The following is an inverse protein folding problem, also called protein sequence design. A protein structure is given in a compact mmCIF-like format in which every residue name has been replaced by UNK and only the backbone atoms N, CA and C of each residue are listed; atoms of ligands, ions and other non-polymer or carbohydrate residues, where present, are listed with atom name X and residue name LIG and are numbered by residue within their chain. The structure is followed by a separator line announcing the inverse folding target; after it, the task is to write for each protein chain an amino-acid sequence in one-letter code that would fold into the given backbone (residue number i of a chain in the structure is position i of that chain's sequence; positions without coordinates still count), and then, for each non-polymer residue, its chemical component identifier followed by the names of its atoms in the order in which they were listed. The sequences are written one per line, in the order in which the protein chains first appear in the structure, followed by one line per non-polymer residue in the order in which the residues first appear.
data_IF_093862862099
#
_entry.id   IF_093862862099
#
_cell.length_a   1.000
_cell.length_b   1.000
_cell.length_c   1.000
_cell.angle_alpha   90.00
_cell.angle_beta   90.00
_cell.angle_gamma   90.00
#
_symmetry.space_group_name_H-M   'P 1'
#
loop_
_entity.id
_entity.type
_entity.pdbx_description
1 polymer ?
#
# COMPACT_ATOMS: atom_id res chain seq x y z
N UNK A 1 -4.08 -34.62 0.80
CA UNK A 1 -3.16 -34.90 1.61
C UNK A 1 -2.65 -33.68 2.14
N UNK A 2 -2.45 -33.78 3.13
CA UNK A 2 -2.31 -32.70 3.77
C UNK A 2 -0.27 -32.16 4.11
N UNK A 3 0.14 -31.45 2.96
CA UNK A 3 1.35 -31.21 3.11
C UNK A 3 2.15 -31.07 4.22
N UNK A 4 2.45 -31.58 5.39
CA UNK A 4 2.80 -31.08 6.40
C UNK A 4 4.20 -30.16 6.20
N UNK A 5 4.07 -29.20 7.01
CA UNK A 5 5.18 -28.18 7.00
C UNK A 5 6.24 -29.02 7.58
N UNK A 6 7.34 -29.26 7.13
CA UNK A 6 8.92 -29.38 7.97
C UNK A 6 8.83 -28.63 8.88
N UNK A 7 8.68 -28.79 10.02
CA UNK A 7 9.16 -27.86 11.34
C UNK A 7 11.24 -28.34 11.29
N UNK A 8 11.56 -27.25 10.65
CA UNK A 8 13.20 -27.59 10.50
C UNK A 8 13.27 -26.98 12.28
N UNK A 9 14.03 -28.31 12.90
CA UNK A 9 14.35 -27.96 14.62
C UNK A 9 15.55 -26.22 14.04
N UNK A 10 15.33 -25.74 15.20
CA UNK A 10 16.34 -24.74 15.37
C UNK A 10 17.71 -25.15 15.70
N UNK A 11 18.96 -24.46 15.09
CA UNK A 11 19.98 -25.19 15.63
C UNK A 11 20.18 -24.40 16.58
N UNK A 12 20.80 -24.71 17.74
CA UNK A 12 21.60 -24.25 18.73
C UNK A 12 22.45 -23.32 18.71
N UNK A 13 22.41 -22.01 19.20
CA UNK A 13 23.20 -20.91 19.29
C UNK A 13 24.58 -21.49 19.01
N UNK A 14 25.36 -21.94 19.57
CA UNK A 14 26.50 -22.49 19.70
C UNK A 14 26.96 -22.89 18.51
N UNK A 15 26.26 -23.63 17.99
CA UNK A 15 26.52 -24.31 16.26
C UNK A 15 25.84 -23.84 15.42
N UNK A 16 25.82 -22.41 15.31
CA UNK A 16 25.39 -21.31 14.21
C UNK A 16 26.46 -21.25 13.55
N UNK A 17 26.93 -21.61 12.19
CA UNK A 17 27.82 -20.86 11.60
C UNK A 17 27.42 -19.40 11.14
N UNK A 18 26.16 -18.77 11.14
CA UNK A 18 25.71 -17.50 11.12
C UNK A 18 25.51 -17.18 12.18
N UNK A 19 25.86 -15.65 12.23
CA UNK A 19 25.28 -14.39 12.80
C UNK A 19 24.02 -14.45 13.33
N UNK A 20 22.92 -15.86 12.61
CA UNK A 20 21.66 -14.83 12.20
C UNK A 20 20.93 -15.35 14.00
N UNK A 21 20.16 -14.59 14.06
CA UNK A 21 19.56 -14.47 15.94
C UNK A 21 20.52 -14.67 16.67
N UNK A 22 21.60 -13.71 16.75
CA UNK A 22 22.74 -13.30 17.49
C UNK A 22 21.83 -12.64 18.63
N UNK A 23 21.06 -11.78 18.46
CA UNK A 23 20.54 -11.04 19.65
C UNK A 23 19.20 -11.55 20.60
N UNK A 24 19.13 -12.90 19.65
CA UNK A 24 17.79 -14.09 21.01
C UNK A 24 18.27 -13.67 22.00
N UNK A 25 16.77 -13.80 22.52
CA UNK A 25 16.80 -13.78 24.67
C UNK A 25 16.89 -12.73 25.26
N UNK A 26 18.14 -12.25 26.30
CA UNK A 26 17.93 -11.41 26.82
C UNK A 26 18.64 -10.17 26.09
N UNK A 27 19.59 -10.10 24.91
CA UNK A 27 20.14 -9.14 24.27
C UNK A 27 18.39 -8.27 23.13
N UNK A 28 17.81 -9.52 22.97
CA UNK A 28 16.69 -8.96 22.00
C UNK A 28 15.86 -7.93 23.20
N UNK A 29 15.11 -8.47 24.34
CA UNK A 29 14.65 -7.58 25.27
C UNK A 29 15.16 -6.12 25.76
N UNK A 30 16.40 -6.05 25.72
CA UNK A 30 16.97 -4.33 25.54
C UNK A 30 16.73 -3.36 24.17
N UNK A 31 16.88 -4.34 23.22
CA UNK A 31 17.20 -3.84 21.99
C UNK A 31 15.09 -3.56 21.32
N UNK A 32 14.66 -4.75 21.79
CA UNK A 32 13.01 -4.71 21.95
C UNK A 32 12.56 -3.33 22.53
N UNK A 33 12.82 -2.81 23.13
CA UNK A 33 12.48 -2.02 24.47
C UNK A 33 12.84 -0.43 23.45
N UNK A 34 13.67 -0.67 22.58
CA UNK A 34 14.06 0.91 21.85
C UNK A 34 13.23 1.11 20.45
N UNK A 35 12.85 -0.02 19.75
CA UNK A 35 12.16 -0.17 18.55
C UNK A 35 11.22 0.93 18.39
N UNK A 36 10.38 1.51 18.89
CA UNK A 36 9.27 2.81 18.98
C UNK A 36 10.03 3.60 19.23
N UNK A 37 10.83 4.01 19.45
CA UNK A 37 11.50 5.22 19.97
C UNK A 37 12.68 5.72 18.92
N UNK A 38 13.68 4.21 18.63
CA UNK A 38 14.43 4.13 17.24
C UNK A 38 13.38 5.10 15.93
N UNK A 39 12.01 4.08 15.60
CA UNK A 39 11.62 3.80 14.06
C UNK A 39 11.35 5.75 14.54
N UNK A 40 10.75 6.19 15.31
CA UNK A 40 10.34 7.78 16.21
C UNK A 40 11.45 8.39 15.14
N UNK A 41 12.18 8.99 16.11
CA UNK A 41 14.47 9.02 15.54
C UNK A 41 14.23 9.04 13.97
N UNK A 42 14.41 7.93 13.64
CA UNK A 42 14.87 7.51 11.85
C UNK A 42 14.02 8.31 11.48
N UNK A 43 12.89 8.44 11.27
CA UNK A 43 11.63 9.17 10.71
C UNK A 43 11.73 10.88 10.73
N UNK A 44 12.57 11.50 12.00
CA UNK A 44 13.33 13.02 11.99
C UNK A 44 14.12 12.83 11.24
N UNK A 45 14.97 11.89 10.87
CA UNK A 45 16.63 12.39 9.94
C UNK A 45 17.72 11.27 10.35
N UNK A 46 18.72 11.21 9.34
CA UNK A 46 19.61 10.43 9.59
C UNK A 46 20.83 11.16 11.25
N UNK A 47 20.76 12.14 11.31
CA UNK A 47 21.65 12.94 12.52
C UNK A 47 20.84 12.55 13.79
N UNK A 48 19.40 12.43 14.19
CA UNK A 48 18.62 11.43 14.78
C UNK A 48 18.65 10.26 15.13
N UNK A 49 18.96 9.92 14.00
CA UNK A 49 19.21 8.18 14.02
C UNK A 49 20.29 7.63 14.54
N UNK A 50 21.26 8.37 14.25
CA UNK A 50 22.85 8.16 14.32
C UNK A 50 22.87 8.33 16.37
N UNK A 51 22.49 10.14 16.59
CA UNK A 51 22.77 10.52 17.64
C UNK A 51 21.99 8.86 18.74
N UNK A 52 20.41 8.86 18.51
CA UNK A 52 19.52 8.21 19.69
C UNK A 52 20.26 6.57 19.28
N UNK A 53 20.48 6.11 18.20
CA UNK A 53 21.44 4.47 17.99
C UNK A 53 22.65 4.68 18.76
N UNK A 54 23.49 5.90 19.06
CA UNK A 54 24.44 5.90 20.25
C UNK A 54 24.13 5.53 21.58
N UNK A 55 23.05 6.29 21.88
CA UNK A 55 22.32 6.14 23.11
C UNK A 55 22.14 4.38 23.43
N UNK A 56 21.66 3.99 22.53
CA UNK A 56 21.10 2.64 22.64
C UNK A 56 22.27 1.44 23.19
N UNK A 57 23.58 1.89 22.00
CA UNK A 57 24.81 1.10 22.10
C UNK A 57 25.30 1.47 23.47
N UNK A 58 25.58 2.79 24.02
CA UNK A 58 25.75 2.81 25.47
C UNK A 58 25.20 2.01 26.44
N UNK A 59 23.90 1.83 26.38
CA UNK A 59 22.61 1.14 27.31
C UNK A 59 23.19 -0.30 26.98
N UNK A 60 23.39 -0.83 25.77
CA UNK A 60 23.62 -2.17 25.37
C UNK A 60 24.73 -2.58 26.01
N UNK A 61 26.23 -1.60 26.02
CA UNK A 61 27.60 -2.34 26.32
C UNK A 61 27.96 -1.92 27.84
N UNK A 62 26.43 -1.15 28.76
CA UNK A 62 26.59 -0.99 29.59
C UNK A 62 26.12 -2.35 30.84
N UNK A 63 24.99 -3.04 29.39
CA UNK A 63 24.10 -4.41 30.45
C UNK A 63 25.22 -5.56 29.54
N UNK A 64 25.66 -5.48 28.64
CA UNK A 64 26.45 -6.79 28.30
C UNK A 64 27.84 -6.76 28.05
N UNK A 65 28.21 -7.17 28.58
CA UNK A 65 30.23 -7.40 29.01
C UNK A 65 30.65 -7.51 27.27
N UNK A 66 31.87 -6.67 26.65
CA UNK A 66 32.56 -7.26 25.78
C UNK A 66 32.98 -8.20 25.62
N UNK A 67 33.30 -8.91 27.15
CA UNK A 67 33.94 -10.14 26.87
C UNK A 67 32.95 -11.97 27.30
N UNK A 68 32.15 -11.25 26.90
CA UNK A 68 30.75 -12.14 26.56
C UNK A 68 30.82 -12.86 25.51
N UNK A 69 30.61 -14.17 25.17
CA UNK A 69 31.01 -14.86 23.70
C UNK A 69 29.40 -14.73 23.39
N UNK A 70 28.85 -14.48 21.85
CA UNK A 70 28.00 -14.32 21.21
C UNK A 70 26.35 -15.68 21.33
N UNK A 71 26.81 -16.88 22.21
CA UNK A 71 26.06 -17.63 22.77
C UNK A 71 25.50 -17.91 24.04
N UNK A 72 26.18 -17.43 24.91
CA UNK A 72 25.78 -16.87 26.31
C UNK A 72 25.05 -15.78 26.24
N UNK A 73 24.06 -16.18 27.45
CA UNK A 73 23.00 -15.13 27.62
C UNK A 73 23.88 -14.11 29.10
N UNK A 74 23.58 -12.79 28.78
CA UNK A 74 23.83 -11.84 29.53
C UNK A 74 22.75 -11.47 30.87
N UNK A 75 23.69 -11.83 32.43
CA UNK A 75 22.17 -11.25 33.16
C UNK A 75 22.10 -9.99 33.09
N UNK A 76 20.86 -9.69 33.15
CA UNK A 76 19.98 -8.21 33.17
C UNK A 76 20.33 -7.68 34.53
N UNK A 77 21.46 -7.14 34.89
CA UNK A 77 21.10 -5.75 35.68
C UNK A 77 19.95 -4.43 35.21
N UNK A 78 19.89 -3.85 36.52
CA UNK A 78 18.36 -3.04 36.04
C UNK A 78 19.88 -1.57 35.55
N UNK A 79 19.59 -1.09 34.18
CA UNK A 79 20.20 0.31 34.09
C UNK A 79 19.49 1.38 34.54
N UNK A 80 20.62 2.07 35.11
CA UNK A 80 19.82 3.64 35.64
C UNK A 80 21.02 4.75 34.74
N UNK A 81 20.05 5.23 34.01
CA UNK A 81 20.82 6.20 32.89
C UNK A 81 21.83 7.40 33.34
N UNK A 82 21.47 7.33 34.82
CA UNK A 82 22.59 8.44 35.26
C UNK A 82 23.82 7.82 36.09
N UNK A 83 24.14 6.79 36.55
CA UNK A 83 25.32 5.84 36.95
C UNK A 83 26.20 6.07 35.59
N UNK A 84 26.19 7.09 34.74
CA UNK A 84 27.14 7.26 33.55
C UNK A 84 28.60 7.03 33.79
N UNK A 85 29.62 6.74 34.59
CA UNK A 85 30.72 6.60 34.88
C UNK A 85 30.95 4.65 35.00
N UNK A 86 30.75 4.38 34.00
CA UNK A 86 31.42 2.88 33.81
C UNK A 86 33.04 3.35 34.06
N UNK A 87 32.97 2.61 35.61
CA UNK A 87 34.43 2.68 36.44
C UNK A 87 35.20 2.40 35.08
N UNK A 88 36.19 2.85 34.71
CA UNK A 88 36.93 2.85 33.60
C UNK A 88 38.41 1.66 34.23
N UNK A 89 37.52 0.73 33.88
CA UNK A 89 38.40 -0.74 34.01
C UNK A 89 40.28 -0.62 33.25
N UNK A 90 40.76 -0.69 34.33
CA UNK A 90 41.95 -0.88 33.96
C UNK A 90 42.67 -1.39 32.97
N UNK A 91 42.30 -1.49 31.50
CA UNK A 91 42.67 -2.13 30.41
C UNK A 91 44.32 -1.70 30.24
N UNK A 92 44.72 -3.02 29.50
CA UNK A 92 46.01 -2.48 28.91
C UNK A 92 45.38 -2.35 27.52
N UNK A 93 46.97 -1.43 26.87
CA UNK A 93 46.69 -0.86 25.95
C UNK A 93 45.94 -2.14 24.72
N UNK A 94 46.95 -2.94 24.41
CA UNK A 94 46.22 -4.31 23.75
C UNK A 94 44.62 -4.78 24.04
N UNK A 95 45.01 -4.74 25.08
CA UNK A 95 43.02 -4.84 25.25
C UNK A 95 42.30 -3.86 25.15
N UNK A 96 42.19 -2.92 25.11
CA UNK A 96 41.75 -1.13 24.61
C UNK A 96 41.06 -1.25 23.37
N UNK A 97 42.04 -1.86 22.46
CA UNK A 97 42.11 -1.97 20.81
C UNK A 97 41.37 -3.22 20.58
N UNK A 98 41.22 -4.01 21.13
CA UNK A 98 40.17 -5.31 21.25
C UNK A 98 39.16 -4.93 21.43
N UNK A 99 38.93 -4.18 22.68
CA UNK A 99 37.25 -3.54 23.03
C UNK A 99 37.01 -3.20 21.97
N UNK A 100 37.91 -1.97 21.18
CA UNK A 100 37.22 -1.09 20.42
C UNK A 100 36.75 -1.68 19.45
N UNK A 101 37.51 -2.33 18.53
CA UNK A 101 37.33 -3.48 17.83
C UNK A 101 35.81 -3.55 17.88
N UNK A 102 36.08 -4.76 19.22
CA UNK A 102 34.72 -5.20 19.36
C UNK A 102 33.25 -4.48 19.65
N UNK A 103 33.86 -3.29 19.78
CA UNK A 103 32.41 -2.48 20.12
C UNK A 103 31.97 -2.06 18.76
N UNK A 104 33.02 -1.39 17.76
CA UNK A 104 32.57 -1.62 16.69
C UNK A 104 31.49 -2.07 15.71
N UNK A 105 32.31 -3.68 15.74
CA UNK A 105 31.58 -4.44 14.97
C UNK A 105 30.27 -5.03 15.30
N UNK A 106 30.02 -4.69 16.69
CA UNK A 106 28.88 -4.99 17.58
C UNK A 106 27.60 -3.61 17.46
N UNK A 107 28.00 -2.24 17.16
CA UNK A 107 27.39 -1.27 17.10
C UNK A 107 26.89 -1.34 15.64
N UNK A 108 27.64 -1.94 14.64
CA UNK A 108 27.40 -2.07 13.50
C UNK A 108 26.33 -3.50 13.44
N UNK A 109 26.48 -4.15 14.29
CA UNK A 109 24.94 -5.05 14.02
C UNK A 109 24.17 -4.86 14.79
N UNK A 110 24.23 -4.11 15.95
CA UNK A 110 22.93 -3.46 16.09
C UNK A 110 21.99 -2.46 15.48
N UNK A 111 22.64 -1.49 14.51
CA UNK A 111 22.23 -0.83 13.86
C UNK A 111 21.74 -1.62 12.62
N UNK A 112 22.71 -3.24 12.45
CA UNK A 112 22.00 -4.00 11.36
C UNK A 112 20.53 -4.36 11.49
N UNK A 113 20.52 -4.60 12.59
CA UNK A 113 19.53 -5.59 13.33
C UNK A 113 18.04 -4.80 13.29
N UNK A 114 18.58 -3.18 14.12
CA UNK A 114 17.07 -2.37 13.78
C UNK A 114 16.84 -2.39 12.48
N UNK A 115 17.45 -2.23 11.67
CA UNK A 115 17.02 -1.84 10.49
C UNK A 115 16.94 -3.17 9.69
N UNK A 116 16.58 -4.18 10.13
CA UNK A 116 16.42 -5.29 9.39
C UNK A 116 14.47 -5.45 10.19
N UNK A 117 14.73 -5.15 11.12
CA UNK A 117 13.41 -5.52 11.92
C UNK A 117 12.08 -4.30 11.91
N UNK A 118 12.89 -3.23 11.34
CA UNK A 118 11.98 -1.58 11.06
C UNK A 118 11.76 -2.12 9.50
N UNK A 119 12.55 -2.53 9.01
CA UNK A 119 11.94 -3.12 7.28
C UNK A 119 11.18 -4.31 7.30
N UNK A 120 11.26 -4.76 8.30
CA UNK A 120 9.83 -5.97 8.61
C UNK A 120 8.57 -5.38 8.65
N UNK A 121 8.55 -4.63 9.92
CA UNK A 121 7.53 -3.78 10.45
C UNK A 121 6.96 -3.41 9.26
N UNK A 122 7.90 -1.90 8.53
CA UNK A 122 7.89 -1.23 7.09
C UNK A 122 7.13 -2.11 5.83
N UNK A 123 7.64 -3.23 5.87
CA UNK A 123 7.17 -4.13 4.95
C UNK A 123 5.79 -4.70 5.19
N UNK A 124 4.39 -4.64 6.74
CA UNK A 124 4.11 -5.03 7.12
C UNK A 124 2.93 -3.56 6.68
N UNK A 125 3.56 -2.38 7.05
CA UNK A 125 2.69 -0.88 6.77
C UNK A 125 3.03 -0.74 5.38
N UNK A 126 3.88 -0.69 4.71
CA UNK A 126 3.67 -0.61 3.30
C UNK A 126 3.40 -1.50 2.29
N UNK A 127 2.72 -1.92 1.30
CA UNK A 127 2.72 -2.81 0.43
C UNK A 127 3.86 -2.50 -1.04
N UNK A 128 5.12 -3.10 -0.47
CA UNK A 128 5.95 -3.17 -0.90
C UNK A 128 6.46 -3.82 -2.20
N UNK A 129 5.29 -3.67 -2.71
CA UNK A 129 4.59 -4.41 -4.40
C UNK A 129 4.31 -3.36 -5.33
N UNK A 130 3.41 -4.08 -6.17
CA UNK A 130 2.88 -3.72 -7.10
C UNK A 130 1.67 -2.29 -6.89
N UNK A 131 1.57 -1.22 -7.39
CA UNK A 131 1.09 0.37 -6.62
C UNK A 131 -0.19 -0.08 -7.30
N UNK A 132 -0.82 -1.25 -8.09
CA UNK A 132 -2.30 -1.85 -8.09
C UNK A 132 -3.00 -2.72 -7.48
N UNK A 133 -2.14 -2.87 -5.86
CA UNK A 133 -2.03 -4.27 -5.11
C UNK A 133 -2.05 -3.41 -4.24
N UNK A 134 -1.53 -2.18 -3.95
CA UNK A 134 -1.55 -1.58 -2.57
C UNK A 134 -3.01 -0.78 -2.62
N UNK A 135 -3.87 -0.88 -1.43
CA UNK A 135 -4.89 -0.05 -1.39
C UNK A 135 -4.94 0.93 -1.21
N UNK A 136 -4.56 1.66 -0.32
CA UNK A 136 -4.06 3.12 -0.35
C UNK A 136 -3.61 3.82 -1.30
N UNK A 137 -2.85 3.51 -2.11
CA UNK A 137 -2.20 3.69 -3.91
C UNK A 137 -3.51 3.64 -4.08
N UNK A 138 -4.11 2.77 -4.77
CA UNK A 138 -5.30 2.98 -5.68
C UNK A 138 -6.03 3.59 -4.82
N UNK A 139 -6.39 3.71 -3.31
CA UNK A 139 -7.65 5.00 -3.43
C UNK A 139 -7.06 6.06 -3.72
N UNK A 140 -5.45 6.31 -3.08
CA UNK A 140 -5.12 8.11 -3.75
C UNK A 140 -5.20 8.19 -5.26
N UNK A 141 -5.51 7.09 -5.99
CA UNK A 141 -5.20 7.20 -7.35
C UNK A 141 -6.82 7.83 -7.84
N UNK A 142 -7.53 7.31 -7.25
CA UNK A 142 -9.29 7.55 -7.34
C UNK A 142 -9.56 9.41 -6.99
N UNK A 143 -8.44 9.94 -5.96
CA UNK A 143 -8.57 11.52 -5.26
C UNK A 143 -8.15 12.33 -7.26
N UNK A 144 -7.30 11.62 -7.92
CA UNK A 144 -6.46 11.98 -9.01
C UNK A 144 -7.95 11.96 -9.91
N UNK A 145 -9.05 11.65 -9.64
CA UNK A 145 -9.94 11.26 -11.07
C UNK A 145 -9.71 10.36 -11.72
N UNK A 146 -8.69 9.96 -11.50
CA UNK A 146 -8.41 8.24 -12.56
C UNK A 146 -8.83 7.23 -12.47
N UNK A 147 -10.29 6.63 -13.19
CA UNK A 147 -10.91 5.79 -12.64
C UNK A 147 -10.12 4.46 -12.89
N UNK A 148 -10.80 3.41 -12.36
CA UNK A 148 -10.34 2.06 -12.31
C UNK A 148 -10.40 1.69 -13.79
N UNK A 149 -9.84 1.21 -15.36
CA UNK A 149 -9.81 0.61 -15.82
C UNK A 149 -10.72 -0.60 -15.93
N UNK A 150 -11.70 -0.31 -16.92
CA UNK A 150 -12.91 -1.71 -16.86
C UNK A 150 -12.16 -2.68 -17.57
N UNK A 151 -13.00 -3.93 -17.48
CA UNK A 151 -12.14 -4.61 -18.56
C UNK A 151 -12.55 -4.47 -19.62
N UNK A 152 -12.15 -5.18 -21.68
CA UNK A 152 -12.50 -5.22 -22.34
C UNK A 152 -14.12 -5.11 -22.60
N UNK A 153 -14.71 -4.36 -23.29
CA UNK A 153 -16.09 -4.48 -23.80
C UNK A 153 -16.48 -5.96 -24.43
N UNK A 154 -17.59 -6.83 -24.51
CA UNK A 154 -17.21 -7.44 -25.48
C UNK A 154 -18.10 -6.55 -26.69
N UNK A 155 -18.21 -7.39 -27.60
CA UNK A 155 -18.32 -6.37 -28.85
C UNK A 155 -19.74 -6.36 -29.43
N UNK A 156 -20.45 -6.61 -28.87
CA UNK A 156 -21.80 -5.82 -29.26
C UNK A 156 -22.12 -4.88 -28.18
N UNK A 157 -21.50 -4.88 -27.00
CA UNK A 157 -21.22 -3.64 -25.62
C UNK A 157 -20.47 -2.78 -26.38
N UNK A 158 -19.35 -2.85 -27.08
CA UNK A 158 -18.98 -1.91 -27.66
C UNK A 158 -19.62 -1.21 -28.77
N UNK A 159 -20.71 -1.86 -29.89
CA UNK A 159 -21.28 -1.66 -30.85
C UNK A 159 -22.73 -0.61 -30.20
N UNK A 160 -22.80 -1.13 -28.88
CA UNK A 160 -24.00 -0.36 -28.50
C UNK A 160 -23.38 0.99 -27.28
N UNK A 161 -22.09 1.14 -27.46
CA UNK A 161 -21.53 2.66 -26.61
C UNK A 161 -21.85 3.17 -28.01
N UNK A 162 -20.91 2.69 -29.16
CA UNK A 162 -20.96 3.52 -30.57
C UNK A 162 -21.94 4.04 -31.01
N UNK A 163 -23.25 3.10 -30.94
CA UNK A 163 -24.00 3.54 -32.23
C UNK A 163 -25.26 3.33 -31.47
N UNK A 164 -25.41 3.76 -30.56
CA UNK A 164 -26.33 3.82 -29.25
C UNK A 164 -27.71 4.97 -29.75
N UNK A 165 -27.15 6.02 -30.34
CA UNK A 165 -28.26 7.20 -30.61
C UNK A 165 -28.46 6.85 -32.52
N UNK A 166 -27.85 6.60 -33.07
CA UNK A 166 -27.92 6.38 -34.18
C UNK A 166 -28.81 5.22 -34.59
N UNK A 167 -28.03 4.11 -34.49
CA UNK A 167 -28.87 2.43 -34.62
C UNK A 167 -29.50 2.41 -33.71
N UNK A 168 -29.57 1.93 -32.03
CA UNK A 168 -30.05 1.48 -31.33
C UNK A 168 -31.34 1.92 -30.96
N UNK A 169 -31.24 3.44 -30.41
CA UNK A 169 -32.47 4.08 -29.91
C UNK A 169 -33.60 4.46 -30.18
N UNK A 170 -33.39 4.36 -32.08
CA UNK A 170 -34.32 4.60 -33.08
C UNK A 170 -35.32 3.34 -32.89
N UNK A 171 -34.37 2.04 -33.53
CA UNK A 171 -35.18 0.54 -33.42
C UNK A 171 -35.50 -0.01 -32.10
N UNK A 172 -34.83 0.81 -30.93
CA UNK A 172 -35.58 0.43 -29.76
C UNK A 172 -37.01 1.16 -29.51
N UNK A 173 -37.53 2.28 -29.92
CA UNK A 173 -38.30 3.21 -29.95
C UNK A 173 -38.88 2.69 -30.48
N UNK A 174 -39.13 2.48 -32.14
CA UNK A 174 -40.29 1.22 -32.81
C UNK A 174 -40.69 0.42 -32.71
N UNK A 175 -39.54 -0.84 -31.85
CA UNK A 175 -39.87 -1.86 -31.27
C UNK A 175 -40.51 -1.96 -30.03
N UNK A 176 -40.17 -0.64 -29.10
CA UNK A 176 -40.87 -0.61 -28.41
C UNK A 176 -42.64 -0.40 -28.66
N UNK A 177 -42.69 0.94 -29.15
CA UNK A 177 -44.28 0.96 -29.80
C UNK A 177 -44.89 -0.37 -30.35
N UNK A 178 -44.22 -0.77 -31.32
CA UNK A 178 -44.90 -2.49 -31.51
C UNK A 178 -46.06 -3.34 -29.99
N UNK A 179 -44.55 -3.28 -29.73
CA UNK A 179 -44.79 -4.48 -28.39
C UNK A 179 -45.90 -3.89 -27.30
N UNK A 180 -45.99 -1.95 -27.41
CA UNK A 180 -47.41 -1.47 -26.84
C UNK A 180 -48.62 -1.55 -27.52
N UNK A 181 -47.99 -1.69 -28.74
CA UNK A 181 -49.88 -2.01 -29.71
C UNK A 181 -50.09 -3.71 -29.10
N UNK A 182 -49.56 -4.54 -29.12
CA UNK A 182 -49.95 -5.78 -29.30
C UNK A 182 -49.72 -5.99 -27.55
N UNK A 183 -49.91 -5.44 -26.60
CA UNK A 183 -50.50 -6.31 -25.29
C UNK A 183 -49.30 -6.91 -24.59
N UNK A 184 -48.61 -6.75 -25.13
CA UNK A 184 -47.27 -7.66 -24.86
C UNK A 184 -46.53 -7.38 -23.85
N UNK A 185 -46.32 -6.28 -23.27
CA UNK A 185 -45.97 -5.55 -22.15
C UNK A 185 -46.76 -4.57 -21.35
N UNK A 186 -46.85 -4.99 -19.94
CA UNK A 186 -47.65 -4.50 -19.05
C UNK A 186 -47.13 -3.20 -19.26
N UNK A 187 -48.39 -2.14 -19.82
CA UNK A 187 -48.40 -0.85 -20.38
C UNK A 187 -48.81 0.21 -19.38
N UNK A 188 -47.68 -0.05 -18.27
CA UNK A 188 -47.17 1.09 -17.30
C UNK A 188 -46.74 2.44 -18.44
N UNK A 189 -48.10 3.07 -18.87
CA UNK A 189 -47.89 4.28 -19.49
C UNK A 189 -46.49 5.35 -19.41
N UNK A 190 -46.34 4.86 -18.74
CA UNK A 190 -45.08 6.47 -17.90
C UNK A 190 -43.54 5.71 -18.12
N UNK A 191 -43.34 4.47 -17.89
CA UNK A 191 -42.26 3.43 -18.00
C UNK A 191 -41.71 3.65 -19.56
N UNK A 192 -40.52 3.97 -19.22
CA UNK A 192 -39.09 3.87 -20.12
C UNK A 192 -38.75 2.40 -20.69
N UNK A 193 -38.48 2.09 -21.93
CA UNK A 193 -37.88 0.54 -21.85
C UNK A 193 -36.95 -0.22 -21.20
N UNK A 194 -37.31 -1.07 -19.96
CA UNK A 194 -36.19 -1.68 -19.65
C UNK A 194 -34.69 -2.06 -20.02
N UNK A 195 -33.88 -2.18 -19.86
CA UNK A 195 -32.65 -2.63 -20.05
C UNK A 195 -32.53 -3.47 -20.80
N UNK A 196 -33.04 -4.71 -20.16
CA UNK A 196 -33.04 -5.89 -20.95
C UNK A 196 -33.60 -5.69 -22.71
N UNK A 197 -34.81 -4.61 -22.59
CA UNK A 197 -35.06 -4.99 -24.16
C UNK A 197 -34.15 -4.21 -25.08
N UNK A 198 -33.80 -3.20 -24.11
CA UNK A 198 -33.11 -2.47 -25.44
C UNK A 198 -31.52 -2.72 -25.68
N UNK A 199 -31.10 -3.97 -24.80
CA UNK A 199 -30.21 -4.91 -24.71
C UNK A 199 -30.39 -6.33 -26.16
N UNK A 200 -31.92 -6.43 -25.97
CA UNK A 200 -32.09 -7.50 -26.57
C UNK A 200 -32.33 -6.86 -28.12
N UNK A 201 -33.21 -5.77 -28.28
CA UNK A 201 -32.63 -5.32 -29.86
C UNK A 201 -31.61 -4.98 -30.51
N UNK A 202 -30.11 -4.48 -29.54
CA UNK A 202 -29.05 -4.09 -29.72
C UNK A 202 -28.44 -5.53 -30.07
N UNK A 203 -28.60 -6.55 -29.33
CA UNK A 203 -28.14 -7.81 -29.64
C UNK A 203 -28.31 -8.31 -31.56
N UNK A 204 -29.67 -8.16 -31.70
CA UNK A 204 -30.36 -8.48 -32.59
C UNK A 204 -29.86 -7.65 -33.73
N UNK A 205 -29.92 -6.39 -33.77
CA UNK A 205 -29.05 -5.56 -34.91
C UNK A 205 -27.33 -6.19 -34.45
N UNK A 206 -27.06 -6.08 -33.66
CA UNK A 206 -25.57 -6.67 -33.84
C UNK A 206 -25.14 -7.91 -34.56
N UNK A 207 -26.15 -8.91 -34.25
CA UNK A 207 -25.81 -10.20 -35.33
C UNK A 207 -26.25 -9.89 -36.84
N UNK A 208 -26.55 -8.98 -37.14
CA UNK A 208 -27.48 -8.87 -37.80
C UNK A 208 -25.71 -8.11 -38.76
N UNK A 209 -25.06 -7.60 -37.95
CA UNK A 209 -23.96 -6.71 -39.06
C UNK A 209 -23.03 -8.15 -39.47
N UNK A 210 -22.17 -7.62 -40.54
CA UNK A 210 -21.13 -8.67 -41.30
C UNK A 210 -19.89 -9.15 -40.15
N UNK A 211 -19.71 -10.52 -40.15
CA UNK A 211 -18.67 -10.56 -39.33
C UNK A 211 -17.45 -10.01 -39.03
N UNK A 212 -16.65 -9.30 -40.46
CA UNK A 212 -16.22 -8.17 -40.03
C UNK A 212 -16.26 -6.88 -39.61
N UNK A 213 -17.31 -6.48 -39.53
CA UNK A 213 -17.41 -5.41 -38.38
C UNK A 213 -18.02 -5.76 -37.36
N UNK A 214 -18.42 -6.88 -36.74
CA UNK A 214 -18.30 -7.41 -35.39
C UNK A 214 -17.06 -7.69 -35.04
N UNK A 215 -15.87 -8.26 -35.93
CA UNK A 215 -14.44 -8.63 -35.25
C UNK A 215 -14.04 -7.18 -35.23
N UNK A 216 -14.20 -6.15 -35.77
CA UNK A 216 -13.23 -4.72 -35.75
C UNK A 216 -14.15 -4.26 -34.68
N UNK A 217 -15.38 -4.38 -33.85
CA UNK A 217 -15.79 -3.70 -33.09
C UNK A 217 -15.17 -4.12 -32.10
N UNK A 218 -14.91 -5.62 -32.13
CA UNK A 218 -13.90 -5.95 -30.61
C UNK A 218 -12.55 -5.83 -30.62
N UNK A 219 -11.91 -5.37 -31.65
CA UNK A 219 -10.12 -5.36 -31.77
C UNK A 219 -10.17 -3.76 -31.48
N UNK A 220 -11.36 -3.03 -31.56
CA UNK A 220 -11.80 -1.52 -31.17
C UNK A 220 -11.75 -1.32 -29.39
N UNK A 221 -12.70 -2.00 -29.01
CA UNK A 221 -13.08 -2.54 -27.70
C UNK A 221 -11.71 -2.72 -26.87
N UNK A 222 -10.75 -3.86 -27.27
CA UNK A 222 -9.75 -4.10 -26.79
C UNK A 222 -8.30 -3.23 -26.26
N UNK A 223 -8.55 -2.33 -28.36
CA UNK A 223 -7.60 -1.21 -27.81
C UNK A 223 -7.69 -0.44 -26.63
N UNK A 224 -9.06 0.33 -26.78
CA UNK A 224 -9.82 1.18 -25.72
C UNK A 224 -9.21 0.43 -24.33
N UNK A 225 -9.73 -0.25 -23.92
CA UNK A 225 -9.14 -1.22 -22.70
C UNK A 225 -7.92 -1.52 -22.24
N UNK A 226 -7.06 -1.65 -22.96
CA UNK A 226 -5.78 -1.42 -23.52
C UNK A 226 -5.03 -0.18 -23.05
N UNK A 227 -5.71 0.95 -23.72
CA UNK A 227 -5.17 2.54 -23.48
C UNK A 227 -5.86 2.94 -22.39
N UNK A 228 -6.48 2.84 -21.65
CA UNK A 228 -7.11 2.96 -20.15
C UNK A 228 -6.16 2.18 -19.31
N UNK A 229 -6.02 1.31 -19.37
CA UNK A 229 -5.35 0.49 -18.69
C UNK A 229 -3.92 0.89 -18.51
N UNK A 230 -3.45 1.06 -19.52
CA UNK A 230 -1.74 2.21 -19.81
C UNK A 230 -1.87 3.63 -19.27
N UNK A 231 -3.10 4.34 -19.37
CA UNK A 231 -3.23 5.45 -18.88
C UNK A 231 -3.38 5.25 -17.17
N UNK A 232 -4.09 4.10 -16.60
CA UNK A 232 -4.03 3.97 -15.27
C UNK A 232 -2.56 3.24 -14.82
N UNK A 233 -2.17 2.75 -15.54
CA UNK A 233 -0.73 2.20 -14.86
C UNK A 233 -0.07 3.09 -14.73
N UNK A 234 0.32 4.02 -15.98
CA UNK A 234 1.22 5.46 -15.48
C UNK A 234 0.65 5.92 -14.70
N UNK A 235 -0.37 6.36 -14.40
CA UNK A 235 -1.06 7.17 -13.27
C UNK A 235 -0.02 6.72 -12.06
N UNK A 236 -1.01 5.08 -11.46
CA UNK A 236 -0.30 4.86 -10.88
C UNK A 236 1.76 4.75 -9.92
N UNK A 237 2.07 4.77 -11.16
CA UNK A 237 3.46 4.69 -11.35
C UNK A 237 4.10 6.29 -11.45
N UNK A 238 3.77 7.15 -12.01
CA UNK A 238 4.18 8.41 -11.79
C UNK A 238 3.56 9.16 -10.26
N UNK A 239 3.04 8.64 -9.61
CA UNK A 239 2.31 9.45 -8.47
C UNK A 239 1.43 10.74 -8.70
N UNK A 240 1.36 11.23 -7.58
CA UNK A 240 -0.07 12.60 -7.29
C UNK A 240 1.08 13.80 -8.90
N UNK A 241 0.24 14.03 -9.34
CA UNK A 241 0.66 15.13 -10.19
C UNK A 241 0.55 16.66 -9.52
N UNK A 242 2.10 16.84 -9.72
CA UNK A 242 2.12 18.24 -9.30
C UNK A 242 2.17 19.96 -10.11
N UNK A 243 1.16 19.56 -11.05
CA UNK A 243 0.82 20.51 -11.59
C UNK A 243 -0.57 21.03 -11.25
N UNK A 244 -0.79 22.42 -10.84
CA UNK A 244 -1.75 23.34 -10.24
C UNK A 244 -3.03 22.83 -10.70
N UNK A 245 -3.20 22.67 -11.64
CA UNK A 245 -4.61 22.63 -12.84
C UNK A 245 -5.34 21.05 -11.73
N UNK A 246 -4.74 19.76 -12.03
CA UNK A 246 -4.61 18.75 -11.21
C UNK A 246 -4.74 18.69 -9.60
N UNK A 247 -4.14 19.38 -9.40
CA UNK A 247 -4.79 19.21 -7.65
C UNK A 247 -5.96 20.29 -7.34
N UNK A 248 -5.96 21.33 -8.26
CA UNK A 248 -6.94 21.99 -8.58
C UNK A 248 -8.44 21.10 -8.64
N UNK A 249 -8.35 20.13 -9.44
CA UNK A 249 -8.97 18.96 -9.53
C UNK A 249 -9.17 18.30 -8.58
N UNK A 250 -8.29 17.37 -7.73
CA UNK A 250 -7.90 16.51 -6.48
C UNK A 250 -8.59 17.46 -5.49
N UNK A 251 -8.73 18.85 -5.48
CA UNK A 251 -8.88 19.50 -4.17
C UNK A 251 -10.40 19.69 -4.14
N UNK A 252 -11.26 19.79 -5.83
CA UNK A 252 -12.74 19.77 -6.17
C UNK A 252 -13.64 18.44 -6.05
N UNK A 253 -12.31 17.23 -6.09
CA UNK A 253 -13.19 16.09 -6.12
C UNK A 253 -12.61 15.57 -4.63
N UNK A 254 -12.48 16.16 -3.92
CA UNK A 254 -11.98 15.81 -2.35
C UNK A 254 -13.19 15.48 -1.60
N UNK A 255 -14.76 16.26 -1.84
CA UNK A 255 -15.72 15.88 -0.87
C UNK A 255 -16.44 15.17 -1.50
N UNK A 256 -16.61 14.38 -2.30
CA UNK A 256 -16.88 12.98 -3.35
C UNK A 256 -16.23 11.61 -2.68
N UNK A 257 -14.54 12.09 -2.95
CA UNK A 257 -13.95 11.33 -2.36
C UNK A 257 -13.76 10.79 -0.70
N UNK A 258 -14.04 11.65 0.37
CA UNK A 258 -14.06 11.62 1.48
C UNK A 258 -15.23 11.00 1.81
N UNK A 259 -16.14 11.63 1.47
CA UNK A 259 -17.96 11.32 1.88
C UNK A 259 -18.13 9.95 2.11
N UNK A 260 -17.71 9.48 1.27
CA UNK A 260 -18.09 7.48 1.76
C UNK A 260 -17.08 6.66 3.00
N UNK A 261 -16.15 7.93 3.64
CA UNK A 261 -15.06 7.45 4.15
C UNK A 261 -15.44 8.12 5.55
N UNK A 262 -15.63 9.21 5.73
CA UNK A 262 -16.22 9.94 7.08
C UNK A 262 -17.67 9.42 7.49
N UNK A 263 -18.51 8.63 6.59
CA UNK A 263 -19.53 7.86 6.97
C UNK A 263 -19.18 6.56 7.20
N UNK A 264 -18.30 6.05 6.93
CA UNK A 264 -17.79 4.40 7.42
C UNK A 264 -17.45 5.12 8.63
N UNK A 265 -16.48 5.62 9.12
CA UNK A 265 -16.52 6.25 10.43
C UNK A 265 -17.16 6.66 11.33
N UNK A 266 -18.15 6.95 11.22
CA UNK A 266 -19.66 7.20 11.75
C UNK A 266 -20.49 5.80 12.02
N UNK A 267 -20.19 5.40 10.89
CA UNK A 267 -21.06 3.92 11.23
C UNK A 267 -20.24 3.06 12.23
N UNK A 268 -18.83 2.98 12.10
CA UNK A 268 -18.33 1.92 12.88
C UNK A 268 -18.01 2.82 14.32
N UNK A 269 -17.59 3.87 14.31
CA UNK A 269 -17.51 4.18 15.57
C UNK A 269 -18.60 5.65 16.71
N UNK A 270 -19.77 5.72 15.93
CA UNK A 270 -21.10 6.44 16.20
C UNK A 270 -20.81 7.96 16.44
N UNK A 271 -19.18 8.22 16.27
CA UNK A 271 -18.95 9.89 16.32
C UNK A 271 -19.10 10.58 14.72
N UNK A 272 -19.20 11.77 14.74
CA UNK A 272 -19.40 12.75 13.93
C UNK A 272 -18.03 13.48 13.66
N UNK A 273 -17.13 13.24 12.25
CA UNK A 273 -16.55 13.63 11.63
C UNK A 273 -16.55 14.66 11.14
N UNK A 274 -15.31 16.09 11.23
CA UNK A 274 -15.58 16.88 10.15
C UNK A 274 -13.88 17.08 9.51
N UNK A 275 -14.50 17.18 8.59
CA UNK A 275 -12.71 17.17 7.66
C UNK A 275 -12.60 18.72 7.43
N UNK A 276 -11.43 19.49 7.45
CA UNK A 276 -11.00 20.65 7.56
C UNK A 276 -9.62 20.84 6.86
N UNK A 277 -9.51 21.18 5.57
CA UNK A 277 -8.76 21.53 4.31
C UNK A 277 -8.39 22.75 4.21
N UNK A 278 -6.72 23.14 4.85
CA UNK A 278 -6.32 24.81 4.49
C UNK A 278 -5.59 24.26 2.62
N UNK A 279 -5.94 25.88 2.40
CA UNK A 279 -5.23 25.91 1.09
C UNK A 279 -4.31 26.19 0.55
N UNK A 280 -3.25 26.49 -0.40
CA UNK A 280 -1.98 26.07 -0.66
C UNK A 280 -1.17 27.37 0.05
N UNK A 281 -0.36 26.93 0.85
CA UNK A 281 0.99 27.92 1.65
C UNK A 281 1.13 28.65 0.17
N UNK A 282 1.04 29.96 0.18
CA UNK A 282 1.93 30.86 -0.54
C UNK A 282 3.34 30.73 -0.84
N UNK A 283 4.06 30.30 -1.72
CA UNK A 283 5.51 30.01 -1.48
C UNK A 283 6.09 31.58 -1.41
N UNK A 284 6.18 32.16 -0.63
CA UNK A 284 6.90 33.36 -0.41
C UNK A 284 8.17 33.28 -1.49
N UNK A 285 7.80 33.94 -2.21
CA UNK A 285 9.12 34.29 -3.45
C UNK A 285 10.09 34.99 -2.87
#
# INVERSE_FOLDING_TARGET
MATGKRQCERVPKEDRKNLRGWAEGARETILAAHMDKYLAEKEKGWMQERDYLQVVCREFHARVSWRLQDHEEPTLAPFDPQTMILEKEKLSDEEAVEKRRHITVLDGRIRRWFGYRIRKISKRRRATGDPAKDPLSVLMTKLSGVKIPHKARQPFQQFMNESYQDKIAPAVAEKWEEARKMGTVEADKTKKPKAGFRAGVARKLFSALPAEEQKALGSRATAEAKMQKEVYAKALKDGASKRPEDRQRCIDDMGDFMRPILRGLEEYTGLHYILIGGGPMQVRR
#
